data_IF_566836342438
#
_entry.id   IF_566836342438
#
_cell.length_a   1.000
_cell.length_b   1.000
_cell.length_c   1.000
_cell.angle_alpha   90.00
_cell.angle_beta   90.00
_cell.angle_gamma   90.00
#
_symmetry.space_group_name_H-M   'P 1'
#
loop_
_entity.id
_entity.type
_entity.pdbx_description
1 polymer ?
#
# COMPACT_ATOMS: atom_id res chain seq x y z
N UNK A 1 -4.19 -6.32 -13.12
CA UNK A 1 -3.32 -5.49 -13.31
C UNK A 1 -2.15 -6.28 -12.90
N UNK A 2 -1.80 -6.38 -11.27
CA UNK A 2 -0.56 -7.08 -10.51
C UNK A 2 -0.57 -8.46 -11.48
N UNK A 3 -1.53 -9.60 -11.35
CA UNK A 3 -1.55 -10.62 -12.30
C UNK A 3 -0.25 -10.00 -13.79
N UNK A 4 -0.87 -9.29 -14.67
CA UNK A 4 0.14 -8.61 -15.86
C UNK A 4 1.55 -8.43 -15.72
N UNK A 5 1.90 -7.38 -14.09
CA UNK A 5 2.97 -7.58 -13.85
C UNK A 5 4.07 -8.22 -13.49
N UNK A 6 3.23 -9.67 -12.73
CA UNK A 6 3.82 -10.63 -12.33
C UNK A 6 4.16 -11.47 -13.88
N UNK A 7 3.55 -11.46 -14.64
CA UNK A 7 3.47 -12.43 -16.25
C UNK A 7 4.84 -11.57 -16.42
N UNK A 8 4.52 -10.25 -16.74
CA UNK A 8 5.59 -9.66 -17.25
C UNK A 8 6.73 -9.82 -16.91
N UNK A 9 7.16 -10.00 -15.96
CA UNK A 9 8.96 -10.12 -15.02
C UNK A 9 9.04 -11.62 -15.47
N UNK A 10 8.06 -11.72 -15.46
CA UNK A 10 8.82 -13.92 -15.97
C UNK A 10 8.84 -13.35 -17.60
N UNK A 11 8.37 -13.04 -18.20
CA UNK A 11 8.27 -12.86 -19.83
C UNK A 11 9.99 -11.80 -20.08
N UNK A 12 9.40 -11.15 -19.35
CA UNK A 12 11.12 -9.87 -19.64
C UNK A 12 12.34 -9.64 -19.04
N UNK A 13 11.56 -10.91 -17.52
CA UNK A 13 13.39 -11.52 -17.27
C UNK A 13 13.78 -13.08 -18.09
N UNK A 14 13.29 -13.37 -19.02
CA UNK A 14 14.05 -14.59 -19.71
C UNK A 14 15.26 -14.83 -20.21
N UNK A 15 15.54 -13.26 -21.06
CA UNK A 15 16.48 -13.29 -21.79
C UNK A 15 18.37 -13.11 -20.68
N UNK A 16 17.80 -12.79 -19.55
CA UNK A 16 18.76 -12.59 -18.09
C UNK A 16 18.92 -13.81 -17.52
N UNK A 17 18.23 -15.34 -17.90
CA UNK A 17 18.01 -16.05 -17.11
C UNK A 17 17.96 -16.82 -17.67
N UNK A 18 19.04 -17.55 -18.54
CA UNK A 18 19.41 -18.59 -19.73
C UNK A 18 17.98 -18.69 -20.48
N UNK A 19 17.40 -17.90 -21.10
CA UNK A 19 16.40 -18.43 -21.81
C UNK A 19 14.96 -19.11 -20.82
N UNK A 20 14.73 -18.62 -19.43
CA UNK A 20 13.85 -19.32 -18.94
C UNK A 20 13.39 -18.44 -17.94
N UNK A 21 11.97 -18.02 -17.90
CA UNK A 21 11.31 -17.02 -16.76
C UNK A 21 11.50 -17.82 -15.50
N UNK A 22 11.45 -16.96 -14.39
CA UNK A 22 11.47 -17.32 -12.87
C UNK A 22 9.83 -16.43 -12.18
N UNK A 23 9.88 -17.55 -11.16
CA UNK A 23 8.77 -16.56 -9.95
C UNK A 23 10.03 -15.98 -8.82
N UNK A 24 11.28 -16.80 -8.56
CA UNK A 24 11.82 -17.01 -7.53
C UNK A 24 11.96 -15.27 -7.37
N UNK A 25 11.73 -14.62 -6.29
CA UNK A 25 11.38 -13.26 -5.98
C UNK A 25 13.24 -12.88 -5.65
N UNK A 26 14.03 -13.62 -4.99
CA UNK A 26 15.00 -13.41 -4.86
C UNK A 26 15.96 -12.75 -6.39
N UNK A 27 15.65 -13.97 -7.11
CA UNK A 27 16.38 -14.11 -8.44
C UNK A 27 15.41 -12.64 -9.11
N UNK A 28 14.49 -12.48 -8.95
CA UNK A 28 13.70 -11.48 -9.65
C UNK A 28 14.56 -9.90 -9.21
N UNK A 29 14.74 -10.13 -8.30
CA UNK A 29 15.24 -8.67 -7.88
C UNK A 29 16.63 -8.77 -8.11
N UNK A 30 17.31 -9.49 -8.42
CA UNK A 30 18.55 -8.94 -9.24
C UNK A 30 18.60 -8.85 -10.73
N UNK A 31 17.26 -9.12 -11.65
CA UNK A 31 17.68 -9.15 -13.09
C UNK A 31 16.20 -8.37 -13.22
N UNK A 32 15.12 -8.27 -12.55
CA UNK A 32 14.08 -6.79 -12.91
C UNK A 32 14.98 -5.61 -13.37
N UNK A 33 15.91 -4.98 -12.34
CA UNK A 33 16.52 -3.52 -12.73
C UNK A 33 17.23 -3.48 -13.60
N UNK A 34 17.69 -4.51 -14.51
CA UNK A 34 18.24 -4.77 -16.14
C UNK A 34 17.68 -5.34 -17.35
N UNK A 35 16.00 -4.87 -17.23
CA UNK A 35 15.15 -4.87 -18.20
C UNK A 35 15.09 -3.66 -19.23
N UNK A 36 15.46 -3.64 -20.19
CA UNK A 36 15.97 -2.64 -21.11
C UNK A 36 14.83 -2.73 -22.16
N UNK A 37 13.51 -2.25 -21.56
CA UNK A 37 12.99 -2.95 -23.15
C UNK A 37 11.93 -1.90 -22.80
N UNK A 38 11.41 -1.31 -24.23
CA UNK A 38 10.01 -0.33 -24.63
C UNK A 38 8.56 -1.14 -24.70
N UNK A 39 7.72 -1.06 -24.33
CA UNK A 39 6.48 -1.21 -25.09
C UNK A 39 5.76 -0.20 -25.42
N UNK A 40 5.11 0.03 -26.41
CA UNK A 40 4.12 1.18 -26.66
C UNK A 40 4.94 2.54 -26.52
N UNK A 41 5.97 2.45 -26.37
CA UNK A 41 6.88 3.74 -25.97
C UNK A 41 7.09 3.86 -24.62
N UNK A 42 6.64 3.15 -23.96
CA UNK A 42 6.93 3.43 -22.67
C UNK A 42 7.93 1.91 -21.77
N UNK A 43 9.01 2.72 -20.92
CA UNK A 43 9.77 1.65 -20.45
C UNK A 43 8.92 0.72 -19.31
N UNK A 44 9.15 -0.31 -19.67
CA UNK A 44 9.07 -1.76 -19.95
C UNK A 44 8.63 -2.37 -18.23
N UNK A 45 10.13 -1.46 -17.30
CA UNK A 45 10.00 -1.25 -15.89
C UNK A 45 8.88 -0.60 -14.76
N UNK A 46 8.74 0.92 -15.84
CA UNK A 46 7.79 2.04 -15.52
C UNK A 46 6.41 1.29 -15.18
N UNK A 47 6.18 0.44 -16.56
CA UNK A 47 4.82 -0.01 -16.52
C UNK A 47 4.15 -1.40 -15.47
N UNK A 48 5.41 -2.39 -15.42
CA UNK A 48 5.30 -3.20 -14.36
C UNK A 48 5.12 -2.44 -13.41
N UNK A 49 5.77 -1.26 -12.25
CA UNK A 49 6.19 -0.31 -11.22
C UNK A 49 4.46 0.30 -10.92
N UNK A 50 3.81 0.44 -12.52
CA UNK A 50 2.70 0.92 -11.97
C UNK A 50 1.67 0.05 -11.89
N UNK A 51 1.53 -1.04 -12.22
CA UNK A 51 0.48 -2.47 -12.34
C UNK A 51 0.96 -2.83 -11.51
N UNK A 52 1.95 -2.82 -10.39
CA UNK A 52 1.73 -3.65 -9.38
C UNK A 52 1.39 -2.44 -8.08
N UNK A 53 1.70 -1.06 -8.49
CA UNK A 53 1.39 0.07 -7.18
C UNK A 53 -0.01 -0.37 -7.18
N UNK A 54 -0.54 -0.18 -8.85
CA UNK A 54 -2.12 0.00 -8.75
C UNK A 54 -2.83 -1.23 -7.80
N UNK A 55 -2.46 -2.35 -8.01
CA UNK A 55 -2.59 -3.61 -7.12
C UNK A 55 -2.71 -3.43 -5.77
N UNK A 56 -1.46 -3.24 -5.19
CA UNK A 56 -1.29 -2.82 -3.91
C UNK A 56 -2.09 -1.51 -3.44
N UNK A 57 -2.55 -0.17 -4.32
CA UNK A 57 -3.18 0.84 -3.66
C UNK A 57 -4.64 0.91 -3.62
N UNK A 58 -4.76 -0.31 -3.89
CA UNK A 58 -6.46 -1.04 -4.04
C UNK A 58 -6.24 -1.42 -2.79
N UNK A 59 -5.53 -2.03 -2.06
CA UNK A 59 -5.39 -2.90 -0.52
C UNK A 59 -5.25 -2.26 0.06
N UNK A 60 -4.46 -0.95 0.01
CA UNK A 60 -4.01 -0.07 1.23
C UNK A 60 -5.04 1.35 1.12
N UNK A 61 -6.12 1.19 0.57
CA UNK A 61 -6.78 2.49 0.43
C UNK A 61 -6.46 3.49 -0.11
N UNK A 62 -5.25 3.83 -1.19
CA UNK A 62 -4.62 5.10 -1.58
C UNK A 62 -5.63 5.75 -2.38
N UNK A 63 -6.27 6.83 -2.41
CA UNK A 63 -6.84 7.80 -3.27
C UNK A 63 -6.59 7.59 -4.63
N UNK A 64 -7.62 7.30 -5.22
CA UNK A 64 -8.98 7.48 -5.50
C UNK A 64 -9.36 5.73 -4.92
N UNK A 65 -8.86 4.99 -4.90
CA UNK A 65 -9.73 4.03 -4.88
C UNK A 65 -9.78 3.30 -3.11
N UNK A 66 -9.98 4.26 -2.11
CA UNK A 66 -10.12 4.09 -0.86
C UNK A 66 -11.78 3.68 -0.44
N UNK A 67 -12.90 4.15 -1.44
CA UNK A 67 -14.19 4.09 -1.22
C UNK A 67 -14.66 2.85 -0.94
N UNK A 68 -14.05 1.31 -1.11
CA UNK A 68 -14.46 0.60 -0.65
C UNK A 68 -14.86 -0.17 0.62
N UNK A 69 -13.53 0.79 1.36
CA UNK A 69 -13.57 0.63 3.35
C UNK A 69 -14.19 0.79 4.20
N UNK A 70 -14.67 2.34 3.86
CA UNK A 70 -15.53 2.19 4.94
C UNK A 70 -16.79 1.25 4.66
N UNK A 71 -17.13 1.00 3.19
CA UNK A 71 -18.82 0.24 2.89
C UNK A 71 -18.69 -1.47 3.82
N UNK A 72 -17.27 -1.81 3.29
CA UNK A 72 -16.92 -3.00 4.08
C UNK A 72 -16.47 -3.30 5.46
N UNK A 73 -15.91 -2.30 6.21
CA UNK A 73 -16.22 -2.11 7.57
C UNK A 73 -17.53 -1.88 8.06
N UNK A 74 -18.94 -1.83 7.48
CA UNK A 74 -20.05 -1.58 8.21
C UNK A 74 -21.19 -2.61 7.50
N UNK A 75 -20.76 -3.52 6.43
CA UNK A 75 -21.18 -4.23 6.45
C UNK A 75 -20.85 -5.77 6.98
N UNK A 76 -19.43 -5.47 7.01
CA UNK A 76 -18.67 -6.87 8.02
C UNK A 76 -19.54 -7.01 9.68
N UNK A 77 -19.41 -8.48 9.95
CA UNK A 77 -19.07 -8.72 11.43
C UNK A 77 -18.15 -8.06 12.03
N UNK A 78 -18.06 -7.21 13.55
CA UNK A 78 -16.65 -7.31 14.06
C UNK A 78 -15.77 -7.40 14.04
N UNK A 79 -15.96 -8.91 14.34
CA UNK A 79 -14.32 -9.90 14.06
C UNK A 79 -13.92 -9.73 12.60
N UNK A 80 -14.34 -9.17 11.65
CA UNK A 80 -14.22 -9.55 10.14
C UNK A 80 -13.36 -8.42 10.33
N UNK A 81 -14.05 -7.01 10.89
CA UNK A 81 -13.53 -5.38 10.41
C UNK A 81 -12.18 -5.58 11.04
N UNK A 82 -12.03 -6.02 12.80
CA UNK A 82 -10.77 -6.34 13.48
C UNK A 82 -9.25 -6.87 12.54
N UNK A 83 -9.49 -7.93 11.49
CA UNK A 83 -8.77 -8.47 10.87
C UNK A 83 -8.26 -7.83 10.00
N UNK A 84 -9.69 -7.08 8.76
CA UNK A 84 -9.24 -6.09 7.82
C UNK A 84 -8.35 -4.93 7.94
N UNK A 85 -8.55 -4.26 9.28
CA UNK A 85 -8.04 -2.91 9.52
C UNK A 85 -6.41 -3.41 10.51
N UNK A 86 -6.78 -4.69 11.12
CA UNK A 86 -5.68 -4.93 12.26
C UNK A 86 -3.88 -5.21 10.84
N UNK A 87 -4.78 -6.36 9.93
CA UNK A 87 -3.43 -6.87 9.55
C UNK A 87 -3.59 -6.93 7.38
N UNK A 88 -5.04 -7.20 6.98
CA UNK A 88 -4.83 -7.07 5.51
C UNK A 88 -5.08 -5.38 5.15
N UNK A 89 -4.87 -4.54 5.52
CA UNK A 89 -4.48 -3.08 4.94
C UNK A 89 -2.89 -2.80 5.02
N UNK A 90 -2.42 -3.96 5.96
CA UNK A 90 -0.61 -3.78 6.37
C UNK A 90 -0.66 -4.71 4.98
N UNK A 91 -0.89 -5.55 4.88
CA UNK A 91 -0.39 -6.66 3.26
C UNK A 91 -0.04 -5.80 1.93
N UNK A 92 -1.03 -4.43 1.76
CA UNK A 92 -0.90 -3.87 0.60
C UNK A 92 0.57 -3.27 0.82
N UNK A 93 0.90 -2.67 1.60
CA UNK A 93 1.62 -1.78 2.39
C UNK A 93 3.40 -2.88 2.40
N UNK A 94 3.07 -3.87 2.94
CA UNK A 94 4.22 -4.79 2.89
C UNK A 94 4.79 -5.43 1.49
N UNK A 95 3.28 -5.52 1.07
CA UNK A 95 3.54 -6.11 -0.81
C UNK A 95 4.45 -4.69 -1.29
N UNK A 96 4.07 -3.66 -1.05
CA UNK A 96 5.03 -2.38 -1.57
C UNK A 96 6.48 -2.30 -1.20
N UNK A 97 6.30 -2.32 0.27
CA UNK A 97 7.98 -2.44 0.81
C UNK A 97 8.94 -3.58 0.28
N UNK A 98 8.19 -5.13 0.23
CA UNK A 98 8.67 -6.36 -0.07
C UNK A 98 9.07 -6.36 -1.25
N UNK A 99 8.42 -6.04 -2.36
CA UNK A 99 8.24 -6.71 -3.79
C UNK A 99 8.16 -5.51 -4.67
N UNK A 100 7.78 -4.51 -4.60
CA UNK A 100 7.84 -4.18 -5.28
C UNK A 100 9.39 -2.81 -5.32
N UNK A 101 9.42 -2.26 -3.88
CA UNK A 101 10.90 -1.81 -3.60
C UNK A 101 12.11 -2.07 -4.28
N UNK A 102 12.52 -3.32 -3.85
CA UNK A 102 13.27 -4.20 -4.35
C UNK A 102 13.20 -4.44 -5.53
N UNK A 103 12.38 -4.57 -6.06
CA UNK A 103 12.42 -4.89 -7.89
C UNK A 103 12.66 -4.28 -8.56
N UNK A 104 12.39 -2.96 -8.50
CA UNK A 104 12.15 -1.59 -9.75
C UNK A 104 12.66 -0.44 -8.49
N UNK A 105 13.96 -0.54 -7.91
CA UNK A 105 14.28 0.74 -7.25
C UNK A 105 14.53 2.12 -8.16
N UNK A 106 15.00 2.13 -9.28
CA UNK A 106 14.87 2.95 -10.14
C UNK A 106 13.02 3.78 -10.14
N UNK A 107 12.76 3.03 -10.69
CA UNK A 107 11.15 3.67 -10.51
C UNK A 107 10.11 3.52 -9.54
N UNK A 108 11.07 3.39 -7.98
CA UNK A 108 11.06 4.22 -6.54
C UNK A 108 11.35 5.08 -6.58
N UNK A 109 12.21 5.57 -6.74
CA UNK A 109 12.64 6.60 -7.02
C UNK A 109 12.00 7.81 -7.92
N UNK A 110 11.75 7.17 -8.96
CA UNK A 110 10.75 8.29 -9.96
C UNK A 110 9.48 8.50 -9.59
N UNK A 111 8.76 7.85 -8.47
CA UNK A 111 7.51 7.41 -8.84
C UNK A 111 7.22 8.09 -6.97
N UNK A 112 8.52 8.59 -6.21
CA UNK A 112 8.55 8.80 -4.98
C UNK A 112 7.69 10.06 -4.76
N UNK A 113 8.09 11.23 -5.17
CA UNK A 113 7.36 12.60 -5.26
C UNK A 113 6.03 12.00 -5.21
N UNK A 114 5.89 11.21 -6.20
CA UNK A 114 3.76 10.92 -6.62
C UNK A 114 3.27 10.85 -5.61
N UNK A 115 3.82 9.45 -4.80
CA UNK A 115 3.61 8.71 -3.72
C UNK A 115 3.47 9.59 -2.40
N UNK A 116 4.70 10.91 -2.14
CA UNK A 116 4.29 11.72 -1.09
C UNK A 116 2.88 12.88 -1.11
N UNK A 117 3.09 13.09 -2.44
CA UNK A 117 1.53 13.85 -2.74
C UNK A 117 0.41 13.15 -2.49
N UNK A 118 0.28 11.65 -3.17
CA UNK A 118 -0.83 10.64 -2.78
C UNK A 118 -1.19 10.20 -1.19
N UNK A 119 0.15 10.37 0.11
CA UNK A 119 0.12 10.56 0.77
C UNK A 119 -0.25 11.80 1.26
N UNK A 120 -0.33 12.52 1.37
CA UNK A 120 -0.70 13.85 2.07
C UNK A 120 -1.95 13.76 1.71
N UNK A 121 -2.60 13.97 0.16
CA UNK A 121 -3.96 13.86 0.26
C UNK A 121 -4.74 12.55 0.71
N UNK A 122 -4.08 11.70 0.72
CA UNK A 122 -4.93 10.24 1.98
C UNK A 122 -4.84 10.71 3.63
N UNK A 123 -4.26 11.50 4.02
CA UNK A 123 -4.10 11.75 5.02
C UNK A 123 -5.45 13.37 5.44
N UNK A 124 -4.99 14.10 4.47
CA UNK A 124 -6.13 15.08 4.62
C UNK A 124 -7.68 14.95 4.17
N UNK A 125 -7.45 13.93 2.70
CA UNK A 125 -9.14 13.19 3.19
C UNK A 125 -9.86 12.23 3.70
N UNK A 126 -9.12 11.90 4.23
CA UNK A 126 -9.17 10.67 5.09
C UNK A 126 -9.18 10.92 6.51
N UNK A 127 -9.02 12.15 7.38
CA UNK A 127 -9.33 13.03 8.18
C UNK A 127 -10.71 14.20 8.14
N UNK A 128 -10.63 14.64 7.17
CA UNK A 128 -12.08 15.21 6.93
C UNK A 128 -13.50 13.91 6.79
N UNK A 129 -13.00 13.38 5.77
CA UNK A 129 -14.21 12.10 6.03
C UNK A 129 -14.48 11.53 7.21
N UNK A 130 -13.66 11.56 7.91
CA UNK A 130 -13.46 10.60 9.59
C UNK A 130 -14.61 11.36 9.89
N UNK A 131 -14.05 12.68 10.20
CA UNK A 131 -14.75 13.89 11.11
C UNK A 131 -16.56 13.75 10.62
N UNK A 132 -16.56 13.89 9.60
CA UNK A 132 -18.07 14.36 8.54
C UNK A 132 -18.90 12.99 8.86
N UNK A 133 -18.03 11.70 9.57
CA UNK A 133 -19.47 10.57 9.53
C UNK A 133 -19.76 10.64 10.90
N UNK A 134 -21.28 9.95 11.16
CA UNK A 134 -22.10 9.90 12.51
C UNK A 134 -21.91 8.29 12.60
N UNK A 135 -21.52 7.39 11.66
CA UNK A 135 -21.31 6.08 12.18
C UNK A 135 -19.60 5.59 12.04
N UNK A 136 -19.94 5.26 13.56
CA UNK A 136 -18.65 5.22 14.29
C UNK A 136 -17.88 4.42 13.69
N UNK A 137 -18.20 3.09 12.97
CA UNK A 137 -17.75 2.08 12.48
C UNK A 137 -17.34 2.84 10.65
N UNK A 138 -17.60 3.43 10.21
CA UNK A 138 -17.31 4.52 9.28
C UNK A 138 -15.82 5.65 9.53
N UNK A 139 -16.37 6.35 10.48
CA UNK A 139 -15.61 7.19 11.45
C UNK A 139 -14.13 6.43 11.39
N UNK A 140 -13.59 5.47 12.20
CA UNK A 140 -12.28 4.64 12.31
C UNK A 140 -12.02 4.31 10.89
N UNK A 141 -13.13 3.90 10.16
CA UNK A 141 -12.38 3.12 8.75
C UNK A 141 -12.07 4.41 7.82
N UNK A 142 -12.25 5.10 7.88
CA UNK A 142 -11.93 6.67 7.28
C UNK A 142 -10.76 6.98 7.84
N UNK A 143 -10.33 7.46 9.20
CA UNK A 143 -9.20 7.26 10.12
C UNK A 143 -8.17 6.28 9.59
N UNK A 144 -8.30 5.43 9.56
CA UNK A 144 -7.50 4.27 8.95
C UNK A 144 -6.86 4.45 7.14
N UNK A 145 -7.72 5.38 6.57
CA UNK A 145 -7.64 6.02 5.30
C UNK A 145 -6.41 6.97 5.39
N UNK A 146 -6.37 8.10 6.36
CA UNK A 146 -5.66 8.90 7.04
C UNK A 146 -4.15 8.63 7.19
N UNK A 147 -4.24 7.47 7.85
CA UNK A 147 -3.12 6.76 8.99
C UNK A 147 -2.29 5.74 7.93
N UNK A 148 -3.12 5.25 6.90
CA UNK A 148 -2.11 4.45 5.70
C UNK A 148 -1.49 5.68 4.81
N UNK A 149 -1.80 7.20 4.76
CA UNK A 149 -1.24 8.31 3.84
C UNK A 149 -0.07 9.10 4.98
N UNK A 150 0.39 8.95 6.04
CA UNK A 150 1.57 8.52 6.75
C UNK A 150 2.25 7.34 6.41
N UNK A 151 2.63 6.49 6.09
CA UNK A 151 2.67 4.73 6.00
C UNK A 151 3.58 5.56 4.70
N UNK A 152 2.57 5.82 3.27
CA UNK A 152 2.87 6.42 2.16
C UNK A 152 3.93 7.65 2.13
N UNK A 153 3.83 8.64 2.89
CA UNK A 153 4.95 9.44 3.25
C UNK A 153 6.56 9.11 3.56
N UNK A 154 6.03 7.99 4.59
CA UNK A 154 6.90 7.78 4.97
C UNK A 154 8.15 7.01 4.30
N UNK A 155 6.95 6.04 3.34
CA UNK A 155 8.13 5.44 1.99
C UNK A 155 8.61 6.27 0.97
N UNK A 156 7.75 7.45 0.88
CA UNK A 156 8.47 8.26 -0.55
C UNK A 156 9.71 8.77 -0.05
N UNK A 157 10.16 8.97 1.40
CA UNK A 157 11.53 9.66 1.75
C UNK A 157 12.68 8.95 1.29
N UNK A 158 12.31 7.97 0.82
CA UNK A 158 13.64 6.90 -0.35
C UNK A 158 14.56 7.82 -0.83
N UNK A 159 13.45 9.19 -1.55
CA UNK A 159 14.50 10.28 -2.22
C UNK A 159 15.03 11.73 -1.23
N UNK A 160 15.28 11.29 0.21
CA UNK A 160 15.43 12.03 1.05
C UNK A 160 17.22 12.21 0.71
N UNK A 161 17.51 13.41 0.61
CA UNK A 161 18.64 14.07 0.14
C UNK A 161 19.79 13.20 1.06
N UNK A 162 19.43 12.86 2.43
CA UNK A 162 20.42 11.86 3.68
C UNK A 162 20.25 11.15 4.27
N UNK A 163 21.32 10.19 3.97
CA UNK A 163 20.34 8.55 4.10
C UNK A 163 19.96 8.36 5.89
N UNK A 164 20.17 9.45 6.66
CA UNK A 164 19.63 8.76 7.77
C UNK A 164 18.14 9.70 7.84
N UNK A 165 17.52 10.34 6.54
CA UNK A 165 16.07 10.97 6.55
C UNK A 165 15.56 9.84 5.99
N UNK A 166 15.89 9.11 4.80
CA UNK A 166 15.34 7.56 4.15
C UNK A 166 15.56 6.57 5.41
N UNK A 167 16.49 6.38 5.89
CA UNK A 167 15.98 5.03 6.27
C UNK A 167 14.96 5.80 7.70
N UNK A 168 15.06 7.18 8.65
CA UNK A 168 14.19 7.33 9.40
C UNK A 168 12.91 7.50 8.79
N UNK A 169 12.11 7.54 7.17
CA UNK A 169 11.78 7.50 6.97
C UNK A 169 10.65 5.94 6.83
N UNK A 170 11.43 5.36 6.57
CA UNK A 170 10.96 4.22 5.91
C UNK A 170 10.91 3.05 7.54
N UNK A 171 11.47 3.19 8.17
CA UNK A 171 11.42 2.81 9.73
C UNK A 171 10.04 3.73 10.61
N UNK A 172 9.62 4.50 10.45
CA UNK A 172 8.89 5.41 11.25
C UNK A 172 7.16 4.75 9.99
N UNK A 173 7.55 4.62 8.71
CA UNK A 173 6.62 3.96 7.90
C UNK A 173 5.99 2.29 8.59
N UNK A 174 7.17 1.53 8.83
CA UNK A 174 7.06 0.23 9.41
C UNK A 174 6.42 0.40 10.87
N UNK A 175 6.74 1.55 11.66
CA UNK A 175 6.43 1.53 12.82
C UNK A 175 4.74 2.07 12.91
N UNK A 176 4.64 2.74 11.52
CA UNK A 176 3.03 3.07 11.60
C UNK A 176 1.85 2.22 10.98
N UNK A 177 2.57 1.22 10.63
CA UNK A 177 1.95 -0.05 10.34
C UNK A 177 1.50 -1.08 11.25
N UNK A 178 2.41 -1.24 11.98
CA UNK A 178 2.62 -1.61 13.49
C UNK A 178 1.32 -1.11 14.29
N UNK A 179 1.75 0.56 14.52
CA UNK A 179 0.95 0.91 15.56
C UNK A 179 -0.28 0.94 15.07
N UNK A 180 -0.72 1.12 13.89
CA UNK A 180 -2.25 1.10 13.22
C UNK A 180 -2.78 0.03 13.22
N UNK A 181 -2.22 -1.06 13.12
CA UNK A 181 -2.28 -2.62 13.32
C UNK A 181 -3.40 -2.78 14.83
N UNK A 182 -2.60 -2.26 15.44
CA UNK A 182 -2.99 -2.60 16.80
C UNK A 182 -3.75 -1.88 17.52
N UNK A 183 -3.76 -0.15 17.51
CA UNK A 183 -4.68 0.73 17.70
C UNK A 183 -6.15 0.65 17.04
N UNK A 184 -6.35 0.47 15.72
CA UNK A 184 -7.57 0.33 15.13
C UNK A 184 -8.35 -1.53 15.19
N UNK A 185 -7.41 -2.42 15.74
CA UNK A 185 -8.66 -3.56 15.83
C UNK A 185 -9.15 -3.25 17.39
N UNK A 186 -8.04 -2.81 18.09
CA UNK A 186 -8.76 -1.97 19.50
C UNK A 186 -9.98 -1.22 19.27
N UNK A 187 -9.43 -0.47 18.68
CA UNK A 187 -11.09 0.64 17.67
C UNK A 187 -11.94 0.09 17.56
N UNK A 188 -12.07 -0.94 16.69
CA UNK A 188 -13.18 -1.74 16.24
C UNK A 188 -13.71 -2.67 17.14
N UNK A 189 -13.07 -2.90 17.89
CA UNK A 189 -13.47 -4.42 18.85
C UNK A 189 -14.63 -3.17 20.20
N UNK A 190 -14.02 -2.04 20.61
CA UNK A 190 -15.09 -1.43 21.35
C UNK A 190 -16.04 -0.80 20.14
N UNK A 191 -16.04 -0.21 19.47
CA UNK A 191 -17.34 0.12 18.66
C UNK A 191 -18.04 -1.71 18.34
N UNK A 192 -17.54 -2.45 18.00
CA UNK A 192 -18.61 -3.49 18.45
C UNK A 192 -19.24 -4.04 19.28
N UNK A 193 -18.63 -4.00 20.71
CA UNK A 193 -19.36 -3.71 21.74
C UNK A 193 -20.04 -2.59 22.48
N UNK A 194 -20.14 -2.08 21.48
CA UNK A 194 -20.87 -0.68 21.83
C UNK A 194 -22.08 -1.16 20.89
N UNK A 195 -21.99 -1.30 19.53
CA UNK A 195 -22.99 -1.75 18.91
C UNK A 195 -24.15 -3.01 19.23
N UNK A 196 -23.22 -4.04 19.74
CA UNK A 196 -23.82 -5.31 20.38
C UNK A 196 -24.98 -5.05 21.67
N UNK A 197 -24.49 -3.62 22.24
CA UNK A 197 -24.63 -3.20 23.44
C UNK A 197 -26.25 -2.02 23.62
N UNK A 198 -26.18 -1.39 22.36
CA UNK A 198 -26.87 -0.50 22.03
C UNK A 198 -27.96 -0.95 20.96
N UNK A 199 -28.02 -2.29 20.49
CA UNK A 199 -28.74 -2.51 19.63
C UNK A 199 -28.82 -1.56 18.53
N UNK A 200 -28.24 -1.27 17.91
CA UNK A 200 -28.06 -0.45 16.97
C UNK A 200 -27.78 -0.69 15.94
#
# INVERSE_FOLDING_TARGET
>A
FMLLAILGLYYYTQPFNAGTGTFNLITLIQLAPQIDAQLWGYNVQWLLWISLFIGFAIKVPIFPFHTWLPLAHVEAPTAISVILAGVLLKMGTYGLLRISYPLLPGEVISFAYTLAVLGVINILWGALNAIAQIDMKKMVAYSSVSHMGYVLLGMAAVVSSSQSGAEAGMNGAVMQMFNHGTITAMLFLLVGVLYDQAHH
#
